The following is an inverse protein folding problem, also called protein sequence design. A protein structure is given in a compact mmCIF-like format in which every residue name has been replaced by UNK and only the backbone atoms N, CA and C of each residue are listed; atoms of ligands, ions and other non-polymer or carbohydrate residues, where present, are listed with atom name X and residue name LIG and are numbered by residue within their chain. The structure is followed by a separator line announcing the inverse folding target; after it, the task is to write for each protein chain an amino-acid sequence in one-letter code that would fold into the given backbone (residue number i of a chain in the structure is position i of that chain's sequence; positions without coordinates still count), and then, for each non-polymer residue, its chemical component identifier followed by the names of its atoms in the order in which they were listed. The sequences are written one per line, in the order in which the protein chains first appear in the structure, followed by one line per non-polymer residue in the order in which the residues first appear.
data_IF_943000274386
#
_entry.id   IF_943000274386
#
_cell.length_a   1.000
_cell.length_b   1.000
_cell.length_c   1.000
_cell.angle_alpha   90.00
_cell.angle_beta   90.00
_cell.angle_gamma   90.00
#
_symmetry.space_group_name_H-M   'P 1'
#
loop_
_entity.id
_entity.type
_entity.pdbx_description
1 polymer ?
#
# COMPACT_ATOMS: atom_id res chain seq x y z
N UNK A 1 16.74 2.22 12.05
CA UNK A 1 17.69 1.74 10.57
C UNK A 1 16.58 0.25 10.48
N UNK A 2 16.61 0.29 8.89
CA UNK A 2 15.12 -0.48 8.23
C UNK A 2 16.08 -1.04 7.55
N UNK A 3 17.22 -1.19 7.59
CA UNK A 3 18.69 -1.84 6.49
C UNK A 3 19.03 -3.67 6.54
N UNK A 4 18.83 -3.67 8.22
CA UNK A 4 19.42 -4.98 8.36
C UNK A 4 18.75 -5.96 8.04
N UNK A 5 17.30 -6.14 8.36
CA UNK A 5 16.10 -7.41 7.53
C UNK A 5 16.24 -7.39 6.01
N UNK A 6 17.12 -6.36 5.34
CA UNK A 6 16.41 -6.36 3.53
C UNK A 6 16.79 -7.67 2.79
N UNK A 7 18.35 -7.87 3.41
CA UNK A 7 18.81 -9.48 2.97
C UNK A 7 17.69 -10.59 2.82
N UNK A 8 17.95 -11.12 4.57
CA UNK A 8 16.74 -12.05 4.39
C UNK A 8 15.61 -11.79 4.19
N UNK A 9 14.58 -10.77 3.83
CA UNK A 9 13.59 -10.56 3.44
C UNK A 9 13.26 -10.77 2.07
N UNK A 10 14.22 -9.85 0.93
CA UNK A 10 14.58 -10.39 -0.07
C UNK A 10 14.60 -11.73 -0.12
N UNK A 11 15.74 -12.51 0.38
CA UNK A 11 15.58 -14.22 0.23
C UNK A 11 14.49 -14.78 0.62
N UNK A 12 13.55 -14.38 1.45
CA UNK A 12 12.49 -15.06 1.65
C UNK A 12 11.36 -15.05 1.11
N UNK A 13 10.81 -13.68 0.63
CA UNK A 13 10.23 -13.55 -1.08
C UNK A 13 10.48 -14.45 -1.76
N UNK A 14 11.89 -14.05 -2.14
CA UNK A 14 11.85 -14.78 -3.41
C UNK A 14 11.45 -16.41 -3.19
N UNK A 15 12.16 -17.29 -1.99
CA UNK A 15 11.82 -18.70 -1.89
C UNK A 15 10.34 -18.62 -1.53
N UNK A 16 9.46 -17.76 -1.25
CA UNK A 16 7.89 -17.88 -1.81
C UNK A 16 7.79 -17.91 -2.62
N UNK A 17 8.29 -17.41 -3.56
CA UNK A 17 7.76 -16.95 -4.87
C UNK A 17 8.76 -18.03 -5.77
N UNK A 18 9.57 -19.10 -5.60
CA UNK A 18 10.07 -19.86 -6.45
C UNK A 18 9.59 -21.29 -5.91
N UNK A 19 9.74 -21.36 -4.50
CA UNK A 19 9.69 -22.72 -4.18
C UNK A 19 8.21 -23.74 -3.58
N UNK A 20 7.46 -23.08 -3.09
CA UNK A 20 6.34 -23.16 -2.76
C UNK A 20 5.17 -23.63 -3.89
N UNK A 21 5.45 -23.24 -4.63
CA UNK A 21 4.40 -24.17 -6.12
C UNK A 21 2.90 -22.97 -5.61
N UNK A 22 2.88 -21.66 -4.69
CA UNK A 22 1.47 -21.01 -4.56
C UNK A 22 1.23 -21.00 -6.51
N UNK A 23 -0.21 -20.39 -6.13
CA UNK A 23 -0.70 -19.74 -7.63
C UNK A 23 -0.97 -18.77 -7.18
N UNK A 24 -0.51 -17.82 -6.41
CA UNK A 24 -0.88 -16.36 -5.71
C UNK A 24 -0.17 -16.06 -4.46
N UNK A 25 0.55 -15.30 -4.43
CA UNK A 25 1.52 -14.95 -3.48
C UNK A 25 1.16 -13.14 -3.14
N UNK A 26 0.56 -12.89 -1.86
CA UNK A 26 0.02 -11.81 -1.22
C UNK A 26 1.35 -10.72 -0.39
N UNK A 27 1.52 -9.75 -0.65
CA UNK A 27 2.84 -8.90 0.40
C UNK A 27 1.85 -7.73 1.03
N UNK A 28 1.66 -7.62 1.93
CA UNK A 28 1.48 -7.01 2.86
C UNK A 28 2.05 -5.92 3.76
N UNK A 29 2.11 -4.60 3.89
CA UNK A 29 3.37 -4.23 4.73
C UNK A 29 2.54 -2.94 5.14
N UNK A 30 2.82 -2.72 6.82
CA UNK A 30 2.26 -1.64 7.25
C UNK A 30 3.53 -0.83 7.97
N UNK A 31 3.02 0.86 7.62
CA UNK A 31 3.86 2.05 8.15
C UNK A 31 5.78 1.75 7.90
N UNK A 32 6.47 1.74 8.79
CA UNK A 32 7.89 1.47 8.77
C UNK A 32 8.67 0.26 8.14
N UNK A 33 7.36 -1.40 8.13
CA UNK A 33 7.19 -2.31 7.38
C UNK A 33 7.59 -2.00 5.94
N UNK A 34 6.94 -0.91 5.20
CA UNK A 34 7.21 -0.62 4.06
C UNK A 34 8.79 -0.68 3.19
N UNK A 35 9.26 0.53 3.98
CA UNK A 35 10.77 0.61 4.06
C UNK A 35 11.86 -0.72 3.50
N UNK A 36 11.46 -1.72 4.60
CA UNK A 36 11.83 -3.06 4.57
C UNK A 36 11.72 -3.77 3.27
N UNK A 37 10.25 -3.69 3.14
CA UNK A 37 9.45 -4.24 1.96
C UNK A 37 10.36 -4.07 0.68
N UNK A 38 9.92 -2.64 0.49
CA UNK A 38 10.21 -1.73 -0.84
C UNK A 38 11.27 -1.77 -1.02
N UNK A 39 12.72 -1.71 -0.48
CA UNK A 39 14.23 -1.79 -0.36
C UNK A 39 14.27 -3.67 -1.13
N UNK A 40 13.35 -4.51 -0.43
CA UNK A 40 13.87 -5.80 -0.68
C UNK A 40 13.32 -6.17 -1.92
N UNK A 41 12.15 -5.44 -2.69
CA UNK A 41 11.58 -5.52 -4.08
C UNK A 41 12.32 -4.90 -5.17
N UNK A 42 12.68 -3.86 -4.43
CA UNK A 42 13.67 -3.28 -5.54
C UNK A 42 15.39 -3.80 -5.86
N UNK A 43 15.33 -4.66 -4.89
CA UNK A 43 16.56 -5.48 -5.22
C UNK A 43 16.07 -7.23 -6.03
N UNK A 44 14.86 -7.51 -5.71
CA UNK A 44 14.06 -8.35 -6.69
C UNK A 44 14.02 -8.00 -7.91
N UNK A 45 13.65 -6.61 -8.06
CA UNK A 45 13.31 -6.08 -9.58
C UNK A 45 14.21 -5.85 -10.43
N UNK A 46 16.06 -5.63 -9.97
CA UNK A 46 17.00 -5.55 -10.44
C UNK A 46 17.48 -7.09 -11.23
N UNK A 47 16.56 -8.30 -10.34
CA UNK A 47 16.68 -9.12 -10.82
C UNK A 47 16.07 -9.79 -12.04
N UNK A 48 14.84 -9.15 -12.08
CA UNK A 48 13.70 -9.19 -13.11
C UNK A 48 14.35 -8.70 -14.65
N UNK A 49 13.44 -9.52 -15.70
CA UNK A 49 13.61 -8.72 -17.08
C UNK A 49 12.43 -8.58 -17.04
N UNK A 50 12.59 -7.12 -18.34
CA UNK A 50 10.57 -7.11 -18.42
C UNK A 50 9.95 -8.26 -19.21
N UNK A 51 10.73 -9.31 -19.71
CA UNK A 51 9.88 -10.45 -20.48
C UNK A 51 9.31 -11.63 -18.97
N UNK A 52 10.05 -11.49 -17.74
CA UNK A 52 9.99 -12.25 -16.73
C UNK A 52 8.69 -11.82 -16.06
N UNK A 53 7.32 -12.66 -15.79
CA UNK A 53 5.89 -12.69 -15.46
C UNK A 53 6.28 -12.07 -13.63
N UNK A 54 4.80 -11.48 -13.65
CA UNK A 54 5.17 -10.60 -12.15
C UNK A 54 5.27 -11.82 -10.78
N UNK A 55 6.38 -11.43 -10.08
CA UNK A 55 6.87 -12.50 -9.15
C UNK A 55 4.86 -12.55 -7.72
N UNK A 56 4.52 -11.61 -7.86
CA UNK A 56 3.54 -11.41 -6.87
C UNK A 56 1.92 -10.73 -7.00
N UNK A 57 1.06 -11.58 -6.81
CA UNK A 57 -0.46 -11.06 -7.05
C UNK A 57 -0.78 -9.96 -7.00
N UNK A 58 -0.70 -9.91 -5.02
CA UNK A 58 -0.45 -7.99 -4.60
C UNK A 58 -0.10 -7.84 -3.73
N UNK A 59 0.56 -6.49 -4.18
CA UNK A 59 1.16 -5.84 -2.85
C UNK A 59 0.32 -4.84 -2.42
N UNK A 60 0.27 -4.66 -0.99
CA UNK A 60 -0.37 -3.45 -0.37
C UNK A 60 0.66 -2.97 0.27
N UNK A 61 0.91 -1.74 0.47
CA UNK A 61 1.20 -0.23 1.23
C UNK A 61 0.22 0.17 2.29
N UNK A 62 0.47 -0.44 3.57
CA UNK A 62 -0.41 0.40 3.85
C UNK A 62 0.43 1.70 5.20
N UNK A 63 -0.37 3.24 4.99
CA UNK A 63 0.20 4.14 5.38
C UNK A 63 1.78 4.35 5.34
N UNK A 64 2.19 4.04 4.27
CA UNK A 64 3.78 3.64 3.80
C UNK A 64 4.51 4.64 4.58
N UNK A 65 5.55 4.48 5.48
CA UNK A 65 6.54 5.78 5.79
C UNK A 65 7.90 5.36 5.17
N UNK A 66 7.68 6.20 4.27
CA UNK A 66 8.86 6.20 3.02
C UNK A 66 8.54 7.69 2.59
N UNK A 67 10.08 8.06 2.32
CA UNK A 67 10.11 9.47 1.53
C UNK A 67 9.39 9.47 0.11
N UNK A 68 8.34 10.55 0.18
CA UNK A 68 7.09 10.36 -1.02
C UNK A 68 8.45 10.46 -2.64
N UNK A 69 9.16 11.46 -2.46
CA UNK A 69 10.17 11.58 -4.01
C UNK A 69 10.89 9.78 -4.37
N UNK A 70 11.25 9.49 -3.19
CA UNK A 70 11.99 8.32 -3.26
C UNK A 70 10.84 6.86 -3.70
N UNK A 71 9.48 6.87 -3.43
CA UNK A 71 8.61 6.35 -3.10
C UNK A 71 8.06 6.63 -5.09
N UNK A 72 8.36 7.66 -5.28
CA UNK A 72 7.68 8.11 -6.87
C UNK A 72 8.96 7.43 -7.98
N UNK A 73 10.44 7.71 -7.78
CA UNK A 73 11.29 7.82 -8.44
C UNK A 73 11.79 6.09 -8.67
N UNK A 74 11.71 5.54 -7.24
CA UNK A 74 12.59 4.50 -7.09
C UNK A 74 11.79 3.26 -6.46
N UNK A 75 11.09 3.60 -5.44
CA UNK A 75 10.12 2.48 -5.39
C UNK A 75 9.03 1.69 -6.33
N UNK A 76 8.20 2.62 -6.57
CA UNK A 76 6.86 2.48 -7.47
C UNK A 76 7.54 2.00 -8.62
N UNK A 77 8.09 2.09 -9.72
CA UNK A 77 8.47 1.19 -10.36
C UNK A 77 8.83 -0.05 -10.55
N UNK A 78 9.63 -0.44 -9.34
CA UNK A 78 9.92 -1.39 -8.67
C UNK A 78 8.91 -2.39 -8.66
N UNK A 79 7.88 -1.96 -7.35
CA UNK A 79 6.58 -2.82 -7.01
C UNK A 79 6.02 -2.62 -8.58
N UNK A 80 5.44 -1.64 -9.30
CA UNK A 80 4.83 -2.50 -10.49
C UNK A 80 5.75 -3.40 -11.90
N UNK A 81 6.83 -3.18 -11.64
CA UNK A 81 7.59 -4.69 -12.21
C UNK A 81 7.03 -6.17 -11.74
N UNK A 82 7.34 -6.32 -10.39
CA UNK A 82 6.95 -7.54 -9.81
C UNK A 82 5.71 -7.94 -9.44
N UNK A 83 4.63 -6.80 -9.41
CA UNK A 83 3.56 -7.41 -9.13
C UNK A 83 2.30 -6.74 -10.28
N UNK A 84 1.05 -8.21 -10.19
CA UNK A 84 -0.07 -7.38 -11.06
C UNK A 84 -0.58 -6.50 -10.70
N UNK A 85 -0.70 -6.36 -9.18
CA UNK A 85 -1.03 -5.33 -9.06
C UNK A 85 -0.85 -4.56 -7.59
N UNK A 86 -0.79 -3.99 -7.86
CA UNK A 86 -0.48 -2.55 -6.56
C UNK A 86 -1.03 -1.57 -5.59
N UNK A 87 -1.55 -1.80 -4.04
CA UNK A 87 -2.40 -0.64 -3.78
C UNK A 87 -1.82 0.40 -2.28
N UNK A 88 -1.75 1.20 -2.45
CA UNK A 88 -1.06 2.25 -1.39
C UNK A 88 -2.57 3.10 -0.47
N UNK A 89 -2.23 2.93 0.55
CA UNK A 89 -3.39 3.44 1.52
C UNK A 89 -2.80 4.09 2.23
N UNK A 90 -3.13 5.37 1.94
CA UNK A 90 -2.79 7.35 2.31
C UNK A 90 -4.19 7.19 3.92
N UNK A 91 -3.57 7.92 4.88
CA UNK A 91 -4.33 7.97 5.73
C UNK A 91 -3.51 9.85 6.05
N UNK A 92 -4.64 10.89 6.57
CA UNK A 92 -4.12 11.89 7.48
C UNK A 92 -4.26 11.82 8.65
N UNK A 93 -4.65 10.84 9.57
CA UNK A 93 -5.10 10.39 10.92
C UNK A 93 -3.96 9.55 11.28
N UNK A 94 -3.04 8.57 10.67
CA UNK A 94 -2.57 8.11 10.89
C UNK A 94 -1.11 8.58 12.28
N UNK A 95 -1.86 8.15 13.28
CA UNK A 95 -0.42 8.80 14.50
C UNK A 95 0.83 8.38 14.16
N UNK A 96 1.30 7.15 13.59
CA UNK A 96 2.06 6.97 13.07
C UNK A 96 3.12 7.52 12.16
N UNK A 97 2.41 7.78 11.18
CA UNK A 97 2.71 8.92 9.92
C UNK A 97 3.04 10.29 10.21
N UNK A 98 2.08 10.77 11.73
CA UNK A 98 2.12 12.09 11.99
C UNK A 98 3.40 12.68 12.70
N UNK A 99 3.63 11.24 13.51
CA UNK A 99 5.39 10.91 14.33
C UNK A 99 6.22 11.04 13.62
N UNK A 100 6.03 10.17 12.32
CA UNK A 100 7.38 10.13 11.41
C UNK A 100 7.38 11.59 10.70
N UNK A 101 6.46 12.08 10.12
CA UNK A 101 6.45 13.31 9.87
C UNK A 101 7.20 15.24 10.69
N UNK A 102 6.87 14.90 11.96
CA UNK A 102 7.53 15.36 13.25
C UNK A 102 9.16 15.36 13.60
N UNK A 103 9.33 14.19 12.63
CA UNK A 103 10.91 13.53 12.76
C UNK A 103 11.84 13.63 11.73
N UNK A 104 11.14 13.70 10.42
CA UNK A 104 11.68 13.03 9.15
C UNK A 104 11.48 14.63 8.31
N UNK A 105 11.09 15.86 9.05
CA UNK A 105 10.38 16.98 8.17
C UNK A 105 9.91 16.89 6.56
N UNK A 106 9.81 15.53 5.99
CA UNK A 106 9.51 15.71 4.23
C UNK A 106 8.46 15.02 4.34
N UNK A 107 7.42 15.26 3.19
CA UNK A 107 6.12 14.77 2.70
C UNK A 107 6.26 12.61 2.69
N UNK A 108 6.10 11.97 3.19
CA UNK A 108 5.96 10.76 3.12
C UNK A 108 4.80 10.23 2.23
N UNK A 109 5.09 8.50 1.31
CA UNK A 109 4.42 8.25 0.60
C UNK A 109 3.05 7.87 1.09
N UNK A 110 2.94 7.52 2.39
CA UNK A 110 1.39 7.39 2.83
C UNK A 110 0.68 8.31 3.67
N UNK A 111 1.29 9.70 3.10
CA UNK A 111 0.15 11.18 3.28
C UNK A 111 -0.68 10.80 2.44
N UNK A 112 -2.08 11.56 3.20
CA UNK A 112 -2.83 12.17 2.47
C UNK A 112 -2.95 13.36 1.96
N UNK A 113 -4.24 13.73 1.49
CA UNK A 113 -4.54 15.21 1.73
C UNK A 113 -3.97 15.94 0.44
N UNK A 114 -2.74 17.48 0.55
CA UNK A 114 -2.09 17.96 -0.25
C UNK A 114 -0.92 17.03 -0.65
N UNK A 115 -0.71 16.03 -0.07
CA UNK A 115 0.73 15.57 -0.50
C UNK A 115 0.35 13.92 -0.93
N UNK A 116 -0.48 13.80 -1.19
CA UNK A 116 -1.35 12.58 -1.29
C UNK A 116 -0.72 12.18 -2.60
N UNK A 117 0.15 10.87 -2.80
CA UNK A 117 0.83 10.30 -3.81
C UNK A 117 0.32 9.79 -4.34
N UNK A 118 0.32 9.90 -6.30
CA UNK A 118 -0.41 9.07 -6.86
C UNK A 118 0.83 9.03 -8.21
N UNK A 119 0.71 7.79 -8.90
CA UNK A 119 1.71 7.64 -9.65
C UNK A 119 0.79 6.42 -10.72
N UNK A 120 1.41 6.57 -11.69
CA UNK A 120 0.88 5.38 -13.05
C UNK A 120 1.29 3.55 -12.21
N UNK A 121 0.03 3.13 -12.34
CA UNK A 121 0.73 1.51 -11.79
C UNK A 121 0.37 1.12 -10.69
N UNK A 122 -0.07 2.42 -10.01
CA UNK A 122 -0.48 2.18 -8.17
C UNK A 122 -1.80 2.75 -8.26
N UNK A 123 -2.73 1.89 -7.58
CA UNK A 123 -3.98 2.07 -6.83
C UNK A 123 -3.49 2.79 -5.73
N UNK A 124 -3.80 3.87 -5.55
CA UNK A 124 -3.70 4.97 -4.35
C UNK A 124 -5.00 5.21 -3.73
N UNK A 125 -5.46 4.61 -2.74
CA UNK A 125 -6.50 5.52 -1.92
C UNK A 125 -6.29 5.87 -0.72
N UNK A 126 -7.05 6.78 -1.04
CA UNK A 126 -7.33 7.67 0.42
C UNK A 126 -8.31 6.92 1.49
N UNK A 127 -8.00 7.14 2.86
CA UNK A 127 -8.54 6.16 3.74
C UNK A 127 -8.89 6.99 4.93
N UNK A 128 -8.78 8.65 4.38
CA UNK A 128 -8.69 9.59 5.51
C UNK A 128 -10.30 9.20 6.22
N UNK A 129 -10.01 9.68 7.32
CA UNK A 129 -11.36 9.61 8.42
C UNK A 129 -11.80 7.98 8.87
N UNK A 130 -11.01 7.09 8.22
CA UNK A 130 -10.76 5.02 8.86
C UNK A 130 -9.45 5.50 9.68
N UNK A 131 -9.48 5.01 11.15
CA UNK A 131 -8.02 4.50 11.86
C UNK A 131 -7.09 3.43 11.13
N UNK A 132 -6.08 3.83 10.60
CA UNK A 132 -5.17 2.79 9.75
C UNK A 132 -4.68 1.99 10.90
N UNK A 133 -4.20 2.86 12.12
CA UNK A 133 -3.45 2.33 13.22
C UNK A 133 -3.84 0.84 13.93
N UNK A 134 -4.96 0.56 13.54
CA UNK A 134 -5.61 -0.57 13.94
C UNK A 134 -5.38 -2.00 12.93
N UNK A 135 -3.97 -2.13 12.56
CA UNK A 135 -3.50 -3.77 12.67
C UNK A 135 -3.06 -4.20 13.69
N UNK A 136 -2.91 -3.75 14.71
CA UNK A 136 -2.52 -4.02 16.29
C UNK A 136 -3.49 -3.98 17.04
N UNK A 137 -4.65 -3.34 17.35
CA UNK A 137 -5.30 -3.03 18.56
C UNK A 137 -6.56 -3.02 18.11
N UNK A 138 -7.35 -3.91 18.51
CA UNK A 138 -9.31 -3.95 18.85
C UNK A 138 -9.96 -2.86 18.83
N UNK A 139 -10.02 -2.61 17.36
CA UNK A 139 -11.42 -1.23 17.51
C UNK A 139 -12.07 -2.25 16.32
N UNK A 140 -13.57 -2.32 17.01
CA UNK A 140 -14.13 -3.41 15.78
C UNK A 140 -15.37 -2.22 14.80
N UNK A 141 -15.32 -1.35 15.58
CA UNK A 141 -15.96 -0.10 14.75
C UNK A 141 -15.97 0.12 13.68
N UNK A 142 -14.97 0.66 13.43
CA UNK A 142 -15.07 1.73 12.17
C UNK A 142 -13.63 1.07 11.02
N UNK A 143 -13.74 -0.32 11.19
CA UNK A 143 -12.57 -1.00 10.00
C UNK A 143 -13.45 -1.97 9.27
N UNK A 144 -14.62 -2.17 9.45
CA UNK A 144 -15.25 -3.10 8.85
C UNK A 144 -15.14 -2.96 6.98
N UNK A 145 -15.38 -1.47 6.77
CA UNK A 145 -14.82 -0.87 4.94
C UNK A 145 -13.67 -1.20 4.40
N UNK A 146 -12.35 -0.83 5.51
CA UNK A 146 -11.28 -1.45 5.03
C UNK A 146 -11.00 -2.82 4.80
N UNK A 147 -11.22 -3.64 6.09
CA UNK A 147 -11.20 -4.64 5.86
C UNK A 147 -12.36 -5.65 4.59
N UNK A 148 -13.03 -4.90 4.05
CA UNK A 148 -13.79 -5.59 3.45
C UNK A 148 -12.85 -5.18 1.73
N UNK A 149 -12.52 -3.65 2.03
CA UNK A 149 -11.51 -3.30 1.05
C UNK A 149 -10.27 -4.08 0.61
N UNK A 150 -9.68 -4.72 1.91
CA UNK A 150 -8.21 -5.29 1.97
C UNK A 150 -8.97 -6.71 1.45
N UNK A 151 -10.23 -7.29 1.82
CA UNK A 151 -10.69 -8.53 1.49
C UNK A 151 -10.70 -8.77 0.00
N UNK A 152 -11.21 -7.88 -0.46
CA UNK A 152 -11.84 -7.65 -2.25
C UNK A 152 -10.72 -7.73 -2.88
N UNK A 153 -9.14 -6.60 -2.37
CA UNK A 153 -7.92 -6.73 -2.75
C UNK A 153 -7.74 -7.94 -2.72
N UNK A 154 -7.27 -8.77 -1.68
CA UNK A 154 -6.23 -10.14 -1.46
C UNK A 154 -6.99 -11.62 -2.38
N UNK A 155 -8.00 -11.46 -1.45
CA UNK A 155 -9.01 -12.62 -2.06
C UNK A 155 -9.76 -12.76 -3.26
N UNK A 156 -10.73 -11.45 -3.08
CA UNK A 156 -11.40 -11.29 -4.36
C UNK A 156 -10.68 -10.99 -5.91
N UNK A 157 -9.31 -10.61 -5.75
CA UNK A 157 -8.54 -9.82 -6.54
C UNK A 157 -9.16 -9.22 -7.54
N UNK A 158 -9.95 -7.90 -6.77
CA UNK A 158 -10.60 -7.37 -7.67
C UNK A 158 -9.87 -5.70 -7.85
N UNK A 159 -9.66 -4.84 -8.97
CA UNK A 159 -9.41 -3.73 -9.22
C UNK A 159 -10.28 -2.27 -8.80
N UNK A 160 -9.41 -1.52 -8.20
CA UNK A 160 -10.12 -0.56 -7.86
C UNK A 160 -11.22 0.05 -8.12
N UNK A 161 -11.25 -0.15 -9.54
CA UNK A 161 -12.63 0.03 -10.32
C UNK A 161 -13.50 -1.09 -9.95
N UNK A 162 -13.53 -1.91 -9.45
CA UNK A 162 -14.45 -2.87 -9.30
C UNK A 162 -15.23 -3.27 -7.78
N UNK A 163 -13.94 -2.67 -6.93
CA UNK A 163 -14.39 -2.42 -5.56
C UNK A 163 -15.42 -1.21 -5.38
N UNK A 164 -16.37 -2.09 -4.70
CA UNK A 164 -17.57 -1.29 -4.08
C UNK A 164 -17.66 -0.15 -2.94
N UNK A 165 -16.07 -0.30 -1.98
CA UNK A 165 -16.00 0.26 -0.92
C UNK A 165 -15.28 1.83 -1.61
N UNK A 166 -14.47 1.98 -2.73
CA UNK A 166 -14.37 3.31 -3.51
C UNK A 166 -15.11 3.67 -4.38
N UNK A 167 -14.62 4.95 -3.75
CA UNK A 167 -15.47 6.41 -4.67
C UNK A 167 -14.42 6.94 -5.47
N UNK A 168 -14.27 7.06 -7.11
CA UNK A 168 -12.87 7.72 -7.81
C UNK A 168 -13.18 8.83 -7.38
N UNK A 169 -11.68 9.59 -7.32
CA UNK A 169 -11.44 10.89 -7.16
C UNK A 169 -10.82 11.20 -8.45
N UNK A 170 -10.76 12.63 -9.12
CA UNK A 170 -9.80 12.84 -9.92
C UNK A 170 -8.88 13.95 -9.27
N UNK A 171 -7.41 14.10 -9.38
CA UNK A 171 -6.49 14.64 -9.43
C UNK A 171 -5.86 14.74 -10.66
N UNK A 172 -6.13 16.30 -11.35
CA UNK A 172 -5.46 16.69 -12.71
C UNK A 172 -5.89 15.84 -13.83
N UNK A 173 -4.59 14.68 -14.02
CA UNK A 173 -4.76 14.14 -15.29
C UNK A 173 -5.32 12.84 -14.58
N UNK A 174 -5.12 12.40 -13.61
CA UNK A 174 -4.52 11.05 -12.65
C UNK A 174 -6.06 10.81 -11.54
N UNK A 175 -6.35 9.79 -11.39
CA UNK A 175 -7.38 9.45 -10.61
C UNK A 175 -6.34 8.58 -9.52
N UNK A 176 -7.49 8.78 -8.01
CA UNK A 176 -7.18 8.49 -7.21
C UNK A 176 -8.40 8.06 -6.76
N UNK A 177 -8.40 6.94 -5.73
CA UNK A 177 -9.91 6.40 -4.52
C UNK A 177 -9.19 7.28 -3.77
N UNK A 178 -11.47 7.05 -3.01
CA UNK A 178 -11.26 7.44 -1.66
C UNK A 178 -12.53 6.17 -0.77
N UNK A 179 -11.68 5.47 0.24
CA UNK A 179 -12.26 5.00 1.05
C UNK A 179 -13.96 5.65 1.31
N UNK A 180 -15.45 4.97 0.90
CA UNK A 180 -16.65 5.23 1.54
C UNK A 180 -16.53 5.41 2.70
N UNK A 181 -16.90 6.69 3.40
CA UNK A 181 -17.15 6.82 5.07
C UNK A 181 -18.38 6.09 4.88
N UNK A 182 -18.64 5.69 6.18
CA UNK A 182 -20.56 5.53 6.52
C UNK A 182 -21.23 6.59 6.34
N UNK A 183 -22.23 6.93 5.78
CA UNK A 183 -23.16 7.64 6.25
C UNK A 183 -23.84 7.74 7.40
N UNK A 184 -23.66 8.03 8.34
CA UNK A 184 -23.98 8.02 9.57
C UNK A 184 -25.93 8.74 9.03
N UNK A 185 -26.86 7.90 9.16
CA UNK A 185 -28.26 8.39 9.61
C UNK A 185 -28.44 8.89 10.47
N UNK A 186 -28.33 10.74 10.27
CA UNK A 186 -28.52 11.40 11.50
C UNK A 186 -30.62 11.42 11.39
N UNK A 187 -30.99 10.32 12.40
CA UNK A 187 -32.27 10.70 12.38
C UNK A 187 -32.75 11.30 13.40
N UNK A 188 -33.52 12.24 12.75
CA UNK A 188 -34.33 13.56 12.85
C UNK A 188 -35.48 12.94 13.27
#
# INVERSE_FOLDING_TARGET
NADWPVPHLKDFLLALATDTGAESINVIAHSMGNRAMTAAIRQISQQQTPIDPPLFDRIVLAAPDIDADYFRRDAAPALVQVANHVTLYASSQDQALIASRKVNGYPRAGDSGADLVIVPGIETVDVSGTDLSLLGHSYYGDNEVMLRDLYDVVRARLPATQRSSLVQRAAGSMTYWQLAQRTTAVNR
#
